data_IF_197523120008
#
_entry.id   IF_197523120008
#
_cell.length_a   1.000
_cell.length_b   1.000
_cell.length_c   1.000
_cell.angle_alpha   90.00
_cell.angle_beta   90.00
_cell.angle_gamma   90.00
#
_symmetry.space_group_name_H-M   'P 1'
#
loop_
_entity.id
_entity.type
_entity.pdbx_description
1 polymer ?
#
# COMPACT_ATOMS: atom_id res chain seq x y z
N UNK A 1 8.18 -41.91 -8.07
CA UNK A 1 8.45 -40.55 -7.17
C UNK A 1 9.87 -40.24 -7.78
N UNK A 2 10.17 -39.27 -8.38
CA UNK A 2 11.51 -39.05 -8.17
C UNK A 2 11.84 -37.73 -7.50
N UNK A 3 12.44 -38.26 -6.29
CA UNK A 3 13.11 -37.01 -5.37
C UNK A 3 13.73 -35.72 -5.99
N UNK A 4 12.88 -34.45 -5.76
CA UNK A 4 13.65 -33.45 -6.63
C UNK A 4 14.92 -32.92 -5.82
N UNK A 5 15.92 -33.32 -6.48
CA UNK A 5 17.26 -32.88 -5.88
C UNK A 5 17.49 -31.43 -5.57
N UNK A 6 17.56 -31.10 -3.65
CA UNK A 6 17.94 -29.83 -3.14
C UNK A 6 19.26 -29.66 -2.94
N UNK A 7 19.55 -28.16 -2.86
CA UNK A 7 20.97 -27.79 -1.81
C UNK A 7 20.49 -26.82 -0.91
N UNK A 8 20.64 -27.00 0.09
CA UNK A 8 20.44 -26.09 1.21
C UNK A 8 21.94 -25.45 1.49
N UNK A 9 21.57 -24.03 1.55
CA UNK A 9 22.42 -23.09 1.80
C UNK A 9 21.84 -22.29 3.61
N UNK A 10 22.73 -22.96 3.99
CA UNK A 10 22.66 -22.57 5.52
C UNK A 10 24.46 -21.72 5.84
N UNK A 11 23.86 -20.69 6.85
CA UNK A 11 25.26 -19.99 7.51
C UNK A 11 24.92 -19.48 8.87
N UNK A 12 25.95 -19.39 9.72
CA UNK A 12 25.53 -19.25 10.96
C UNK A 12 25.32 -17.35 11.23
N UNK A 13 25.11 -16.74 11.04
CA UNK A 13 24.74 -15.39 10.65
C UNK A 13 24.21 -14.78 9.62
N UNK A 14 23.20 -13.69 9.57
CA UNK A 14 23.05 -12.67 8.40
C UNK A 14 24.49 -11.78 7.94
N UNK A 15 24.07 -11.72 6.76
CA UNK A 15 25.93 -10.94 6.05
C UNK A 15 26.50 -11.77 5.48
N UNK A 16 26.33 -13.04 6.28
CA UNK A 16 27.24 -14.09 5.31
C UNK A 16 27.58 -14.18 4.00
N UNK A 17 26.51 -13.69 3.11
CA UNK A 17 26.65 -13.78 1.39
C UNK A 17 25.58 -14.87 1.12
N UNK A 18 24.89 -15.82 2.06
CA UNK A 18 24.04 -16.76 1.33
C UNK A 18 23.16 -16.67 0.27
N UNK A 19 22.51 -14.84 0.13
CA UNK A 19 21.57 -14.79 -1.16
C UNK A 19 22.38 -14.82 -2.10
N UNK A 20 23.89 -14.04 -2.34
CA UNK A 20 24.93 -14.10 -3.46
C UNK A 20 24.93 -15.79 -3.92
N UNK A 21 25.40 -16.34 -2.81
CA UNK A 21 26.00 -17.97 -3.41
C UNK A 21 24.50 -18.21 -3.48
N UNK A 22 22.71 -17.93 -3.14
CA UNK A 22 21.71 -18.82 -3.76
C UNK A 22 21.60 -18.20 -5.01
N UNK A 23 21.66 -16.84 -5.48
CA UNK A 23 21.49 -16.05 -6.55
C UNK A 23 22.64 -16.79 -7.93
N UNK A 24 23.82 -16.70 -7.48
CA UNK A 24 24.37 -17.27 -8.26
C UNK A 24 24.43 -18.66 -8.70
N UNK A 25 24.03 -19.77 -8.10
CA UNK A 25 24.00 -21.09 -8.39
C UNK A 25 22.73 -21.16 -9.05
N UNK A 26 21.36 -20.48 -8.68
CA UNK A 26 20.15 -20.46 -9.47
C UNK A 26 20.67 -19.99 -10.63
N UNK A 27 21.75 -19.05 -11.01
CA UNK A 27 21.91 -17.97 -12.54
C UNK A 27 22.75 -19.56 -12.78
N UNK A 28 23.88 -20.12 -12.11
CA UNK A 28 24.79 -21.01 -13.05
C UNK A 28 23.94 -22.27 -13.28
N UNK A 29 22.63 -22.75 -12.03
CA UNK A 29 21.89 -24.15 -13.25
C UNK A 29 20.87 -23.36 -13.77
N UNK A 30 20.49 -22.55 -14.08
CA UNK A 30 19.64 -22.23 -15.18
C UNK A 30 20.42 -21.96 -16.50
N UNK A 31 21.40 -21.83 -16.45
CA UNK A 31 22.22 -21.53 -17.54
C UNK A 31 22.83 -22.76 -18.29
N UNK A 32 22.52 -23.98 -17.51
CA UNK A 32 23.19 -25.48 -17.68
C UNK A 32 21.48 -26.38 -17.94
N UNK A 33 20.66 -25.20 -18.40
CA UNK A 33 19.65 -25.83 -18.78
C UNK A 33 18.17 -26.84 -17.78
N UNK A 34 18.96 -26.12 -16.51
CA UNK A 34 17.95 -26.47 -15.44
C UNK A 34 16.97 -26.01 -15.48
N UNK A 35 15.56 -26.75 -14.28
CA UNK A 35 14.62 -26.26 -14.13
C UNK A 35 14.84 -26.27 -12.64
N UNK A 36 15.32 -24.50 -12.03
CA UNK A 36 15.91 -24.07 -10.62
C UNK A 36 15.25 -23.26 -10.61
N UNK A 37 14.02 -23.75 -9.26
CA UNK A 37 13.27 -22.82 -8.19
C UNK A 37 13.97 -22.32 -6.95
N UNK A 38 14.77 -21.01 -6.67
CA UNK A 38 14.74 -20.23 -5.96
C UNK A 38 13.16 -20.86 -4.67
N UNK A 39 13.61 -21.15 -3.51
CA UNK A 39 12.64 -21.65 -2.88
C UNK A 39 12.99 -20.88 -1.33
N UNK A 40 13.15 -19.71 -1.15
CA UNK A 40 13.37 -18.91 0.00
C UNK A 40 11.88 -19.00 0.75
N UNK A 41 11.60 -19.99 1.62
CA UNK A 41 10.57 -19.82 2.39
C UNK A 41 10.86 -19.47 3.84
N UNK A 42 10.84 -18.09 4.30
CA UNK A 42 10.39 -17.73 6.10
C UNK A 42 10.87 -16.40 5.74
N UNK A 43 10.04 -15.70 7.06
CA UNK A 43 9.88 -14.55 6.95
C UNK A 43 10.86 -13.30 7.46
N UNK A 44 11.59 -13.81 7.34
CA UNK A 44 13.25 -13.60 7.56
C UNK A 44 13.63 -12.57 6.18
N UNK A 45 14.63 -11.23 7.27
CA UNK A 45 15.22 -10.18 6.49
C UNK A 45 16.71 -10.99 5.66
N UNK A 46 17.17 -10.66 4.90
CA UNK A 46 18.57 -10.56 4.31
C UNK A 46 19.15 -9.41 4.27
N UNK A 47 20.05 -9.00 5.25
CA UNK A 47 20.70 -7.86 4.89
C UNK A 47 19.88 -6.63 4.90
N UNK A 48 18.88 -7.08 5.19
CA UNK A 48 17.47 -5.45 5.31
C UNK A 48 16.51 -5.92 4.22
N UNK A 49 17.04 -6.91 3.29
CA UNK A 49 15.92 -6.99 2.13
C UNK A 49 14.71 -8.62 2.49
N UNK A 50 13.77 -8.43 1.92
CA UNK A 50 12.81 -9.51 1.96
C UNK A 50 11.75 -9.19 0.80
N UNK A 51 11.38 -10.37 0.15
CA UNK A 51 10.32 -10.87 -0.80
C UNK A 51 9.30 -10.51 0.39
N UNK A 52 8.22 -9.41 -0.20
CA UNK A 52 7.23 -8.82 0.57
C UNK A 52 5.77 -9.45 -0.50
N UNK A 53 5.94 -10.08 -1.28
CA UNK A 53 4.85 -10.34 -2.13
C UNK A 53 5.16 -10.14 -3.61
N UNK A 54 3.87 -10.12 -4.27
CA UNK A 54 3.68 -9.63 -5.65
C UNK A 54 2.61 -8.76 -5.67
N UNK A 55 3.01 -7.67 -6.95
CA UNK A 55 2.54 -6.63 -7.32
C UNK A 55 1.82 -6.88 -8.46
N UNK A 56 0.40 -6.61 -8.62
CA UNK A 56 -1.12 -6.30 -9.87
C UNK A 56 -1.38 -4.84 -10.03
N UNK A 57 -1.70 -4.20 -11.04
CA UNK A 57 -2.28 -3.19 -11.06
C UNK A 57 -3.72 -3.61 -12.16
N UNK A 58 -4.43 -3.29 -11.61
CA UNK A 58 -6.10 -3.62 -12.19
C UNK A 58 -6.36 -2.57 -12.61
N UNK A 59 -6.38 -1.49 -12.45
CA UNK A 59 -6.49 0.02 -13.62
C UNK A 59 -5.60 1.07 -13.72
N UNK A 60 -5.99 2.12 -13.85
CA UNK A 60 -5.04 3.33 -14.36
C UNK A 60 -5.00 4.00 -12.84
N UNK A 61 -5.19 5.71 -13.33
CA UNK A 61 -5.26 6.47 -12.12
C UNK A 61 -6.34 7.71 -12.81
N UNK A 62 -7.02 8.08 -11.61
CA UNK A 62 -8.25 8.76 -11.46
C UNK A 62 -8.02 10.27 -12.19
N UNK A 63 -6.99 10.73 -11.95
CA UNK A 63 -6.19 11.69 -12.27
C UNK A 63 -6.48 12.62 -14.14
N UNK A 64 -5.92 10.99 -14.20
CA UNK A 64 -5.22 11.11 -15.92
C UNK A 64 -6.82 10.25 -16.59
N UNK A 65 -7.81 10.05 -15.88
CA UNK A 65 -9.32 9.25 -16.04
C UNK A 65 -9.23 7.76 -16.74
N UNK A 66 -7.97 7.44 -16.57
CA UNK A 66 -7.84 5.84 -16.97
C UNK A 66 -8.01 4.52 -15.81
N UNK A 67 -8.51 5.15 -14.37
CA UNK A 67 -8.96 3.95 -13.45
C UNK A 67 -10.41 3.54 -13.87
N UNK A 68 -10.74 2.76 -13.30
CA UNK A 68 -12.16 1.56 -13.86
C UNK A 68 -12.90 2.25 -13.22
N UNK A 69 -14.53 2.87 -12.90
CA UNK A 69 -15.32 3.77 -12.40
C UNK A 69 -16.53 2.22 -12.62
N UNK A 70 -17.62 2.58 -11.83
CA UNK A 70 -18.73 1.92 -12.11
C UNK A 70 -19.75 2.79 -12.53
N UNK A 71 -19.55 4.16 -12.68
CA UNK A 71 -19.85 5.82 -13.34
C UNK A 71 -19.34 5.97 -14.00
N UNK A 72 -19.85 6.68 -15.25
CA UNK A 72 -19.09 7.99 -16.00
C UNK A 72 -18.50 9.01 -15.24
N UNK A 73 -17.21 9.30 -15.76
CA UNK A 73 -16.27 10.52 -15.10
C UNK A 73 -17.20 11.64 -15.05
N UNK A 74 -17.07 12.51 -14.32
CA UNK A 74 -17.81 13.67 -14.32
C UNK A 74 -17.63 15.07 -15.71
N UNK A 75 -16.75 14.72 -15.77
CA UNK A 75 -16.29 15.73 -17.35
C UNK A 75 -15.46 14.20 -17.93
N UNK A 76 -16.16 14.04 -19.04
CA UNK A 76 -15.86 12.85 -20.25
C UNK A 76 -14.69 13.22 -20.66
N UNK A 77 -13.36 12.91 -20.76
CA UNK A 77 -12.37 13.23 -22.10
C UNK A 77 -12.80 13.19 -23.49
N UNK A 78 -11.92 14.31 -23.92
CA UNK A 78 -12.53 14.68 -25.36
C UNK A 78 -12.40 13.51 -25.73
N UNK A 79 -12.88 12.89 -26.96
CA UNK A 79 -13.15 12.21 -28.24
C UNK A 79 -13.99 10.78 -27.48
N UNK A 80 -14.35 10.83 -25.97
CA UNK A 80 -14.70 9.45 -25.42
C UNK A 80 -16.24 9.53 -25.45
N UNK A 81 -17.01 8.16 -25.42
CA UNK A 81 -18.49 8.08 -24.95
C UNK A 81 -18.76 8.83 -23.84
N UNK A 82 -20.25 9.42 -23.65
CA UNK A 82 -20.86 9.78 -22.73
C UNK A 82 -20.82 8.51 -21.37
N UNK A 83 -20.72 7.60 -21.63
CA UNK A 83 -20.64 6.53 -20.58
C UNK A 83 -19.30 6.80 -20.48
N UNK A 84 -18.13 6.92 -20.43
CA UNK A 84 -16.77 7.06 -20.80
C UNK A 84 -16.39 6.52 -19.08
N UNK A 85 -15.85 5.63 -18.33
CA UNK A 85 -15.36 5.19 -16.98
C UNK A 85 -14.18 4.65 -16.96
N UNK A 86 -13.43 4.86 -17.78
CA UNK A 86 -12.26 4.32 -17.74
C UNK A 86 -12.56 2.40 -17.88
N UNK A 87 -11.42 1.99 -17.99
CA UNK A 87 -11.09 0.38 -18.37
C UNK A 87 -10.11 -0.35 -17.74
N UNK A 88 -10.79 -1.47 -16.98
CA UNK A 88 -9.72 -2.45 -16.36
C UNK A 88 -8.17 -2.88 -17.10
N UNK A 89 -7.84 -3.40 -16.63
CA UNK A 89 -6.17 -3.48 -16.71
C UNK A 89 -6.28 -5.17 -17.40
N UNK A 90 -7.09 -5.94 -16.80
CA UNK A 90 -7.56 -7.21 -17.30
C UNK A 90 -8.70 -7.90 -17.34
N UNK A 91 -9.44 -8.73 -17.92
CA UNK A 91 -10.48 -9.06 -17.74
C UNK A 91 -10.44 -10.28 -16.11
N UNK A 92 -11.69 -10.37 -15.91
CA UNK A 92 -12.08 -11.05 -14.54
C UNK A 92 -11.61 -12.25 -14.65
N UNK A 93 -11.63 -12.96 -15.71
CA UNK A 93 -10.71 -14.06 -15.84
C UNK A 93 -9.30 -14.13 -15.66
N UNK A 94 -8.72 -13.34 -16.30
CA UNK A 94 -7.29 -13.23 -16.05
C UNK A 94 -7.10 -12.66 -14.70
N UNK A 95 -7.94 -11.78 -14.04
CA UNK A 95 -7.76 -11.28 -12.34
C UNK A 95 -7.78 -12.65 -11.41
N UNK A 96 -9.04 -13.61 -11.75
CA UNK A 96 -8.65 -14.40 -11.21
C UNK A 96 -7.97 -15.79 -11.09
N UNK A 97 -7.23 -15.54 -12.27
CA UNK A 97 -6.19 -16.46 -12.62
C UNK A 97 -4.89 -15.99 -11.87
N UNK A 98 -4.94 -14.61 -11.95
CA UNK A 98 -3.26 -14.45 -11.36
C UNK A 98 -3.10 -13.99 -9.91
N UNK A 99 -4.87 -13.66 -9.52
CA UNK A 99 -4.17 -13.82 -7.81
C UNK A 99 -4.55 -15.08 -7.13
N UNK A 100 -5.58 -16.22 -7.89
CA UNK A 100 -5.30 -17.40 -7.80
C UNK A 100 -3.70 -17.71 -7.63
N UNK A 101 -2.62 -17.75 -8.77
CA UNK A 101 -1.81 -17.79 -8.48
C UNK A 101 -1.30 -17.62 -7.20
N UNK A 102 -1.46 -16.42 -6.65
CA UNK A 102 -1.15 -15.76 -5.13
C UNK A 102 -1.18 -16.42 -4.11
N UNK A 103 -2.69 -16.92 -4.36
CA UNK A 103 -3.49 -18.59 -3.08
C UNK A 103 -2.09 -19.46 -3.46
N UNK A 104 -2.14 -20.31 -4.98
CA UNK A 104 -1.24 -21.44 -4.54
C UNK A 104 0.35 -21.49 -4.06
N UNK A 105 0.47 -20.13 -4.67
CA UNK A 105 2.24 -20.09 -3.51
C UNK A 105 2.06 -19.47 -2.58
N UNK A 106 1.10 -19.26 -1.85
CA UNK A 106 1.29 -18.31 -0.24
C UNK A 106 1.81 -16.76 -0.28
N UNK A 107 1.79 -16.21 -1.37
CA UNK A 107 2.08 -15.33 -1.56
C UNK A 107 1.40 -13.92 -1.15
N UNK A 108 1.34 -12.79 -0.63
CA UNK A 108 0.82 -11.65 -0.65
C UNK A 108 0.68 -10.92 -1.18
N UNK A 109 -0.67 -10.45 -2.13
CA UNK A 109 -0.69 -9.63 -3.40
C UNK A 109 -0.95 -8.26 -2.68
N UNK A 110 -0.40 -7.23 -4.18
CA UNK A 110 -0.54 -6.00 -3.60
C UNK A 110 -1.30 -5.28 -4.91
N UNK A 111 -2.29 -4.91 -4.53
CA UNK A 111 -3.34 -5.04 -5.92
C UNK A 111 -3.37 -3.39 -5.75
N UNK A 112 -3.29 -2.68 -6.84
CA UNK A 112 -3.53 -1.16 -7.25
C UNK A 112 -4.75 -1.78 -7.68
N UNK A 113 -5.68 -0.38 -7.02
CA UNK A 113 -7.12 -0.19 -7.77
C UNK A 113 -7.62 0.37 -7.73
N UNK A 114 -7.86 2.19 -7.79
CA UNK A 114 -8.04 3.21 -8.29
C UNK A 114 -9.74 3.31 -8.07
N UNK A 115 -10.37 2.65 -9.36
CA UNK A 115 -11.20 2.96 -9.41
C UNK A 115 -12.52 1.96 -9.03
N UNK A 116 -13.71 1.94 -8.28
CA UNK A 116 -14.33 1.26 -7.84
C UNK A 116 -15.04 -0.08 -8.40
N UNK A 117 -15.35 0.09 -9.73
CA UNK A 117 -14.89 -0.72 -9.95
C UNK A 117 -13.84 -2.05 -10.26
N UNK A 118 -13.00 -1.55 -10.89
CA UNK A 118 -11.42 -2.40 -10.41
C UNK A 118 -11.69 -3.03 -9.24
N UNK A 119 -11.29 -2.35 -7.98
CA UNK A 119 -11.99 -2.68 -6.86
C UNK A 119 -12.94 -3.68 -6.09
N UNK A 120 -13.99 -3.79 -7.30
CA UNK A 120 -15.29 -5.23 -7.44
C UNK A 120 -14.19 -5.94 -7.82
N UNK A 121 -13.69 -6.04 -8.80
CA UNK A 121 -12.60 -7.47 -9.33
C UNK A 121 -11.89 -7.65 -8.79
N UNK A 122 -11.28 -6.55 -8.27
CA UNK A 122 -10.05 -7.42 -6.76
C UNK A 122 -11.43 -8.60 -5.61
N UNK A 123 -12.05 -7.90 -5.30
CA UNK A 123 -12.75 -8.38 -3.87
C UNK A 123 -13.27 -9.44 -4.75
N UNK A 124 -13.57 -9.85 -6.05
CA UNK A 124 -14.50 -11.20 -6.24
C UNK A 124 -13.15 -11.75 -6.75
N UNK A 125 -12.48 -11.76 -7.20
CA UNK A 125 -10.62 -12.44 -7.29
C UNK A 125 -10.33 -12.64 -6.26
N UNK A 126 -10.16 -12.41 -5.24
CA UNK A 126 -9.89 -12.88 -3.76
C UNK A 126 -10.95 -13.75 -3.38
N UNK A 127 -12.25 -13.46 -3.18
CA UNK A 127 -13.05 -14.17 -2.73
C UNK A 127 -13.15 -15.75 -3.73
N UNK A 128 -12.82 -15.73 -4.93
CA UNK A 128 -12.80 -17.13 -5.69
C UNK A 128 -11.72 -17.10 -5.52
N UNK A 129 -10.41 -17.16 -4.80
CA UNK A 129 -9.12 -17.32 -4.60
C UNK A 129 -8.80 -18.28 -3.19
N UNK A 130 -9.90 -17.15 -2.23
CA UNK A 130 -10.15 -17.91 -0.75
C UNK A 130 -10.80 -19.38 -0.61
N UNK A 131 -12.13 -19.07 -1.81
CA UNK A 131 -12.90 -20.28 -1.66
C UNK A 131 -12.24 -21.64 -2.47
N UNK A 132 -11.51 -21.49 -3.43
CA UNK A 132 -10.47 -22.58 -3.90
C UNK A 132 -9.42 -23.15 -2.70
N UNK A 133 -9.18 -22.43 -1.95
CA UNK A 133 -8.52 -22.55 -0.93
C UNK A 133 -8.64 -22.77 0.63
N UNK A 134 -9.46 -23.45 1.22
CA UNK A 134 -10.41 -23.60 2.30
C UNK A 134 -9.32 -23.66 3.11
N UNK A 135 -9.25 -22.73 4.09
CA UNK A 135 -8.06 -22.68 5.55
C UNK A 135 -7.14 -21.65 5.18
N UNK A 136 -6.74 -21.79 4.03
CA UNK A 136 -5.82 -20.59 3.59
C UNK A 136 -5.86 -19.35 3.68
N UNK A 137 -5.66 -18.55 4.69
CA UNK A 137 -5.26 -17.11 4.68
C UNK A 137 -4.25 -16.38 4.60
N UNK A 138 -4.44 -15.68 3.20
CA UNK A 138 -3.57 -14.36 2.75
C UNK A 138 -3.88 -13.16 3.76
N UNK A 139 -2.69 -12.42 3.28
CA UNK A 139 -3.29 -10.74 3.80
C UNK A 139 -3.52 -9.80 2.64
N UNK A 140 -4.07 -10.24 1.47
CA UNK A 140 -4.10 -9.18 0.21
C UNK A 140 -4.43 -7.68 0.66
N UNK A 141 -3.42 -6.68 -0.11
CA UNK A 141 -3.54 -5.08 -0.07
C UNK A 141 -4.56 -4.89 -1.21
N UNK A 142 -5.18 -3.71 -0.98
CA UNK A 142 -5.65 -3.07 -1.23
C UNK A 142 -4.73 -1.55 -1.67
N UNK A 143 -4.25 -1.27 -2.94
CA UNK A 143 -3.38 0.08 -2.67
C UNK A 143 -4.07 0.97 -3.55
N UNK A 144 -4.06 2.51 -3.11
CA UNK A 144 -4.55 3.25 -3.31
C UNK A 144 -6.30 3.31 -2.98
N UNK A 145 -6.96 2.44 -3.45
CA UNK A 145 -8.73 2.53 -3.05
C UNK A 145 -9.34 4.24 -3.10
N UNK A 146 -9.10 4.73 -4.20
CA UNK A 146 -8.93 6.08 -4.30
C UNK A 146 -10.44 6.63 -4.27
N UNK A 147 -11.39 5.51 -4.88
CA UNK A 147 -13.16 5.59 -4.91
C UNK A 147 -13.53 4.94 -4.35
N UNK A 148 -12.89 3.74 -3.42
CA UNK A 148 -13.42 2.84 -2.38
C UNK A 148 -14.90 3.35 -2.04
N UNK A 149 -16.00 2.53 -2.18
CA UNK A 149 -16.98 2.79 -1.74
C UNK A 149 -17.17 2.00 -0.54
N UNK A 150 -18.57 2.46 0.24
CA UNK A 150 -18.76 2.13 1.61
C UNK A 150 -18.91 0.54 1.92
N UNK A 151 -20.13 0.39 0.78
CA UNK A 151 -20.53 -1.50 0.27
C UNK A 151 -19.18 -2.05 0.72
N UNK A 152 -18.10 -1.50 -0.23
CA UNK A 152 -17.11 -2.34 -0.23
C UNK A 152 -15.62 -2.75 0.56
N UNK A 153 -16.38 -1.51 1.31
CA UNK A 153 -15.54 -1.59 2.89
C UNK A 153 -15.75 -2.37 3.83
N UNK A 154 -16.98 -3.54 3.67
CA UNK A 154 -17.63 -4.39 3.99
C UNK A 154 -16.96 -5.88 3.47
N UNK A 155 -17.07 -5.89 2.23
CA UNK A 155 -16.16 -6.80 1.75
C UNK A 155 -14.61 -7.31 1.84
N UNK A 156 -13.73 -5.75 2.23
CA UNK A 156 -12.42 -5.80 2.44
C UNK A 156 -12.47 -6.39 3.95
N UNK A 157 -13.02 -6.16 5.12
CA UNK A 157 -13.32 -6.59 6.27
C UNK A 157 -13.81 -8.06 6.36
N UNK A 158 -14.47 -8.63 5.51
CA UNK A 158 -14.66 -10.09 5.30
C UNK A 158 -13.44 -10.69 4.72
N UNK A 159 -13.07 -10.28 3.67
CA UNK A 159 -11.95 -11.19 3.26
C UNK A 159 -11.02 -10.61 3.82
N UNK A 160 -10.47 -10.24 4.20
CA UNK A 160 -9.35 -9.78 5.27
C UNK A 160 -8.32 -8.92 4.22
N UNK A 161 -9.11 -8.08 3.49
CA UNK A 161 -8.16 -7.42 2.42
C UNK A 161 -7.51 -6.05 3.35
N UNK A 162 -6.60 -5.84 3.18
CA UNK A 162 -5.73 -4.71 4.14
C UNK A 162 -5.56 -3.15 2.95
N UNK A 163 -6.32 -2.00 3.56
CA UNK A 163 -6.51 -1.18 2.77
C UNK A 163 -5.48 -0.59 3.41
N UNK A 164 -4.40 -0.19 1.82
CA UNK A 164 -3.17 1.16 1.87
C UNK A 164 -3.77 2.29 0.92
N UNK A 165 -4.41 3.41 1.61
CA UNK A 165 -5.04 4.29 1.03
C UNK A 165 -3.92 5.04 0.74
N UNK A 166 -4.61 6.08 -0.34
CA UNK A 166 -3.57 7.31 -0.64
C UNK A 166 -4.42 8.64 -0.32
N UNK A 167 -4.34 9.62 0.65
CA UNK A 167 -5.11 10.71 1.28
C UNK A 167 -4.46 11.88 0.58
N UNK A 168 -2.88 11.95 0.38
CA UNK A 168 -2.17 12.73 -0.50
C UNK A 168 -3.06 13.61 -2.18
N UNK A 169 -3.89 12.59 -2.48
CA UNK A 169 -4.52 12.96 -3.65
C UNK A 169 -5.33 14.13 -3.34
N UNK A 170 -5.96 13.98 -2.39
CA UNK A 170 -7.02 15.55 -1.66
C UNK A 170 -6.01 16.79 -1.90
N UNK A 171 -4.60 16.51 -1.27
CA UNK A 171 -4.13 17.53 -1.50
C UNK A 171 -3.98 17.93 -2.94
N UNK A 172 -3.14 17.15 -3.61
CA UNK A 172 -2.21 17.51 -5.11
C UNK A 172 -3.82 17.48 -5.96
N UNK A 173 -4.76 16.67 -5.81
CA UNK A 173 -5.41 16.68 -7.34
C UNK A 173 -7.10 16.61 -6.67
N UNK A 174 -7.67 17.48 -5.49
CA UNK A 174 -8.63 17.26 -4.69
C UNK A 174 -9.50 18.25 -5.47
N UNK A 175 -8.86 19.16 -6.10
CA UNK A 175 -9.96 20.23 -6.77
C UNK A 175 -10.12 19.51 -7.67
N UNK A 176 -9.14 19.37 -8.55
CA UNK A 176 -9.29 18.18 -10.00
C UNK A 176 -10.33 17.31 -10.21
N UNK A 177 -10.52 16.45 -8.99
CA UNK A 177 -11.04 15.16 -8.28
C UNK A 177 -12.29 15.92 -8.33
N UNK A 178 -12.61 16.83 -7.99
CA UNK A 178 -14.44 17.41 -7.59
C UNK A 178 -14.32 18.03 -8.60
N UNK A 179 -14.22 19.10 -9.76
CA UNK A 179 -14.06 19.82 -10.82
C UNK A 179 -14.48 19.18 -11.63
N UNK A 180 -13.49 18.14 -12.30
CA UNK A 180 -12.96 16.92 -13.56
C UNK A 180 -13.69 16.08 -13.61
N UNK A 181 -12.83 14.73 -12.47
CA UNK A 181 -13.19 13.67 -12.36
C UNK A 181 -14.32 13.12 -11.98
N UNK A 182 -14.09 13.15 -10.74
CA UNK A 182 -15.57 12.35 -10.12
C UNK A 182 -17.34 13.24 -9.60
N UNK A 183 -16.57 15.01 -9.65
CA UNK A 183 -17.62 15.42 -9.18
C UNK A 183 -17.71 15.78 -8.07
N UNK A 184 -18.50 17.33 -7.56
CA UNK A 184 -18.53 17.77 -6.26
C UNK A 184 -19.35 16.16 -5.11
N UNK A 185 -19.90 15.54 -5.70
CA UNK A 185 -20.47 14.82 -4.28
C UNK A 185 -19.23 13.41 -4.10
N UNK A 186 -18.79 12.70 -5.37
CA UNK A 186 -18.18 11.48 -5.66
C UNK A 186 -16.58 11.92 -5.17
N UNK A 187 -16.31 12.91 -4.91
CA UNK A 187 -15.11 13.51 -4.88
C UNK A 187 -14.58 13.84 -3.63
N UNK A 188 -15.81 14.00 -2.90
CA UNK A 188 -15.76 14.65 -1.03
C UNK A 188 -15.38 12.73 -0.07
N UNK A 189 -15.37 11.53 -0.82
CA UNK A 189 -15.30 10.38 -0.26
C UNK A 189 -14.21 9.66 -0.75
N UNK A 190 -12.94 10.63 -1.32
CA UNK A 190 -12.03 9.74 -1.89
C UNK A 190 -10.82 9.17 -0.79
N UNK A 191 -10.21 8.16 -0.94
CA UNK A 191 -9.26 7.67 -0.04
C UNK A 191 -10.13 8.03 1.24
N UNK A 192 -11.10 7.12 1.37
CA UNK A 192 -12.27 6.93 2.95
C UNK A 192 -11.24 6.71 3.60
N UNK A 193 -10.84 6.90 4.54
CA UNK A 193 -10.16 6.25 6.15
C UNK A 193 -10.76 6.43 6.74
N UNK A 194 -12.04 7.40 7.55
CA UNK A 194 -12.52 7.25 8.13
C UNK A 194 -14.20 5.98 7.82
N UNK A 195 -14.80 5.85 7.14
CA UNK A 195 -15.00 4.54 6.81
C UNK A 195 -14.46 3.20 6.87
N UNK A 196 -13.40 3.09 6.80
CA UNK A 196 -12.49 2.01 7.24
C UNK A 196 -12.22 1.67 8.58
N UNK A 197 -11.89 2.89 9.53
CA UNK A 197 -12.03 2.75 10.97
C UNK A 197 -13.49 2.86 11.66
N UNK A 198 -14.33 2.82 11.09
CA UNK A 198 -15.75 2.78 11.27
C UNK A 198 -16.29 1.10 11.28
N UNK A 199 -15.92 0.98 10.52
CA UNK A 199 -15.84 -0.27 9.90
C UNK A 199 -14.83 -1.27 10.81
N UNK A 200 -14.26 -1.24 12.09
CA UNK A 200 -13.63 -1.59 12.95
C UNK A 200 -12.22 -2.40 12.51
N UNK A 201 -11.86 -1.67 11.26
CA UNK A 201 -10.36 -2.33 10.69
C UNK A 201 -9.46 -0.87 10.63
N UNK A 202 -8.18 -1.34 10.36
CA UNK A 202 -6.84 -0.17 9.66
C UNK A 202 -6.79 -0.02 8.77
N UNK A 203 -6.04 1.12 8.14
CA UNK A 203 -5.55 1.13 6.97
C UNK A 203 -4.23 1.62 7.34
N UNK A 204 -3.38 1.64 6.11
CA UNK A 204 -1.64 2.64 5.82
C UNK A 204 -2.42 3.54 4.71
N UNK A 205 -1.14 4.59 4.87
CA UNK A 205 -1.35 5.83 3.92
C UNK A 205 0.19 5.72 3.58
N UNK A 206 0.44 5.81 2.42
CA UNK A 206 1.46 6.03 1.70
C UNK A 206 1.63 7.36 0.30
N UNK A 207 2.61 7.19 -0.14
CA UNK A 207 3.32 8.69 -0.80
C UNK A 207 3.65 8.23 -2.30
N UNK A 208 3.86 7.01 -2.50
CA UNK A 208 3.43 6.41 -3.89
C UNK A 208 4.43 7.09 -4.85
N UNK A 209 5.88 6.84 -4.35
CA UNK A 209 6.67 7.91 -4.97
C UNK A 209 7.36 7.37 -6.42
N UNK A 210 7.83 7.62 -7.32
CA UNK A 210 7.98 9.28 -7.65
C UNK A 210 6.63 9.92 -7.63
N UNK A 211 5.88 9.03 -8.12
CA UNK A 211 4.46 9.89 -8.73
C UNK A 211 4.28 11.24 -7.71
N UNK A 212 4.85 11.33 -6.48
CA UNK A 212 4.82 12.09 -5.54
C UNK A 212 5.71 12.61 -4.91
N UNK A 213 6.33 13.56 -4.31
CA UNK A 213 8.11 13.42 -3.67
C UNK A 213 7.42 12.78 -2.36
N UNK A 214 8.49 11.83 -1.65
CA UNK A 214 8.51 11.22 -0.19
C UNK A 214 8.30 12.09 0.64
N UNK A 215 7.44 12.66 0.85
CA UNK A 215 7.20 13.90 2.38
C UNK A 215 6.52 12.86 3.33
N UNK A 216 6.93 11.97 4.38
CA UNK A 216 5.83 11.43 5.70
C UNK A 216 4.92 12.26 6.20
N UNK A 217 5.68 13.86 6.56
CA UNK A 217 4.89 14.62 6.99
C UNK A 217 3.79 15.63 5.93
N UNK A 218 3.80 15.58 4.87
CA UNK A 218 2.58 15.78 3.84
C UNK A 218 1.96 14.81 3.47
N UNK A 219 2.40 13.02 4.04
CA UNK A 219 1.47 12.03 3.97
C UNK A 219 0.21 11.85 5.17
N UNK A 220 0.79 12.25 6.53
CA UNK A 220 0.58 12.69 7.66
C UNK A 220 -0.52 14.00 8.35
N UNK A 221 -0.47 15.24 7.09
CA UNK A 221 -1.24 16.08 6.86
C UNK A 221 -2.21 15.99 6.38
N UNK A 222 -2.24 15.39 4.58
CA UNK A 222 -2.81 14.51 3.88
C UNK A 222 -4.38 14.10 4.66
N UNK A 223 -3.64 13.20 5.55
CA UNK A 223 -4.54 12.09 5.93
C UNK A 223 -5.35 12.83 7.15
N UNK A 224 -4.94 13.79 7.84
CA UNK A 224 -5.57 14.24 9.02
C UNK A 224 -6.72 15.73 8.45
N UNK A 225 -5.92 16.71 7.53
CA UNK A 225 -6.39 17.72 7.17
C UNK A 225 -7.88 17.51 5.98
N UNK A 226 -6.82 16.66 5.02
CA UNK A 226 -7.68 16.71 3.64
C UNK A 226 -7.73 17.94 3.03
N UNK A 227 -6.68 18.68 3.53
CA UNK A 227 -7.00 20.20 2.12
C UNK A 227 -6.65 20.08 1.29
N UNK A 228 -7.20 20.45 0.18
CA UNK A 228 -6.97 21.06 -1.53
C UNK A 228 -6.00 21.65 -0.90
N UNK A 229 -5.54 22.18 -2.44
CA UNK A 229 -4.12 22.95 -2.81
C UNK A 229 -4.68 24.42 -2.95
N UNK A 230 -6.47 24.71 -3.38
CA UNK A 230 -7.40 25.90 -3.13
C UNK A 230 -7.60 26.32 -1.35
N UNK A 231 -7.61 25.38 -0.57
CA UNK A 231 -7.74 25.45 0.97
C UNK A 231 -9.14 24.95 1.20
N UNK A 232 -9.69 23.83 0.60
CA UNK A 232 -11.11 23.95 0.29
C UNK A 232 -11.01 22.48 1.22
N UNK A 233 -11.88 21.75 2.27
CA UNK A 233 -11.38 20.55 2.89
C UNK A 233 -12.60 19.78 1.66
N UNK A 234 -11.56 18.48 1.70
CA UNK A 234 -12.47 17.93 0.90
C UNK A 234 -12.94 16.51 1.82
N UNK A 235 -13.99 15.96 2.03
CA UNK A 235 -14.14 15.02 2.64
C UNK A 235 -14.49 15.47 4.23
N UNK A 236 -14.77 16.14 4.72
CA UNK A 236 -14.54 16.58 6.52
C UNK A 236 -14.55 14.91 6.86
N UNK A 237 -16.00 14.58 7.16
CA UNK A 237 -16.40 13.08 7.21
C UNK A 237 -15.35 12.22 7.24
N UNK A 238 -14.67 12.39 6.19
CA UNK A 238 -13.17 11.40 6.03
C UNK A 238 -11.92 11.54 7.03
N UNK A 239 -12.08 12.31 7.88
CA UNK A 239 -10.87 13.02 8.77
C UNK A 239 -10.74 11.68 9.82
N UNK A 240 -9.14 11.73 10.25
CA UNK A 240 -8.56 10.87 10.78
C UNK A 240 -7.66 11.91 12.05
N UNK A 241 -7.73 11.34 13.30
CA UNK A 241 -6.73 11.74 14.42
C UNK A 241 -5.27 12.24 14.10
N UNK A 242 -4.63 12.92 14.57
CA UNK A 242 -3.04 12.82 14.35
C UNK A 242 -2.63 11.37 14.41
N UNK A 243 -2.98 10.87 15.84
CA UNK A 243 -2.34 9.94 15.72
C UNK A 243 -3.03 8.70 15.33
N UNK A 244 -3.94 8.69 14.49
CA UNK A 244 -4.39 7.29 14.12
C UNK A 244 -3.40 7.74 12.26
N UNK A 245 -3.78 9.03 11.81
CA UNK A 245 -2.96 8.89 10.90
C UNK A 245 -1.01 8.59 10.78
N UNK A 246 -0.58 8.76 12.38
CA UNK A 246 0.62 8.40 12.78
C UNK A 246 0.65 6.76 12.82
N UNK A 247 -0.09 6.40 13.29
CA UNK A 247 0.06 4.99 13.60
C UNK A 247 -0.42 4.42 11.59
N UNK A 248 -0.83 4.74 10.86
CA UNK A 248 -1.07 4.56 9.59
C UNK A 248 0.11 4.25 8.56
N UNK A 249 1.14 5.26 9.11
CA UNK A 249 2.59 5.35 8.45
C UNK A 249 3.74 4.35 9.07
N UNK A 250 3.34 4.19 10.67
CA UNK A 250 4.11 3.41 11.51
C UNK A 250 3.62 2.23 11.90
N UNK A 251 2.69 1.81 12.71
CA UNK A 251 2.48 0.53 13.59
C UNK A 251 1.39 -0.26 12.40
N UNK A 252 0.29 0.44 11.97
CA UNK A 252 -0.12 -0.46 11.43
C UNK A 252 0.40 -0.55 9.88
N UNK A 253 1.78 -0.20 9.06
CA UNK A 253 2.64 -0.69 8.30
C UNK A 253 3.11 -1.77 8.45
N UNK A 254 3.47 -1.85 9.84
CA UNK A 254 4.28 -2.74 10.11
C UNK A 254 3.15 -4.12 10.40
N UNK A 255 1.88 -3.95 11.01
CA UNK A 255 0.61 -5.01 10.63
C UNK A 255 0.28 -5.25 9.06
N UNK A 256 0.38 -4.60 8.62
CA UNK A 256 0.60 -5.36 7.09
C UNK A 256 1.31 -5.87 6.60
N UNK A 257 2.75 -6.32 7.47
CA UNK A 257 3.43 -7.30 7.15
C UNK A 257 3.75 -8.51 8.60
N UNK A 258 3.24 -8.53 8.98
CA UNK A 258 2.84 -9.10 10.54
C UNK A 258 3.88 -8.90 11.40
N UNK A 259 4.46 -7.39 11.29
CA UNK A 259 5.89 -6.90 11.92
C UNK A 259 5.70 -6.39 13.04
N UNK A 260 4.45 -5.84 13.16
CA UNK A 260 3.85 -4.90 14.61
C UNK A 260 4.58 -5.56 16.04
N UNK A 261 5.22 -6.67 16.12
CA UNK A 261 5.56 -7.24 17.51
C UNK A 261 6.99 -6.84 17.57
N UNK A 262 7.42 -6.10 16.20
CA UNK A 262 9.13 -6.08 16.43
C UNK A 262 9.52 -4.73 15.46
N UNK A 263 8.63 -3.90 14.90
CA UNK A 263 8.72 -2.72 14.86
C UNK A 263 7.01 -1.43 14.91
N UNK A 264 7.54 -0.33 14.44
CA UNK A 264 6.54 0.20 13.62
C UNK A 264 5.73 1.15 15.05
N UNK A 265 6.24 0.87 16.54
CA UNK A 265 6.30 1.63 17.63
C UNK A 265 6.99 1.56 18.57
N UNK A 266 7.26 2.51 19.65
CA UNK A 266 8.29 2.39 20.63
C UNK A 266 7.86 1.78 21.70
N UNK A 267 8.34 0.86 21.85
CA UNK A 267 8.04 -0.33 23.08
C UNK A 267 9.69 -1.10 23.33
N UNK A 268 9.34 -1.38 24.37
CA UNK A 268 11.01 -2.17 24.91
C UNK A 268 10.66 -3.34 23.99
N UNK A 269 11.55 -3.62 23.48
CA UNK A 269 11.91 -5.55 22.81
C UNK A 269 11.66 -5.13 21.06
N UNK A 270 11.16 -4.27 20.74
CA UNK A 270 11.12 -3.36 19.75
C UNK A 270 12.62 -3.03 19.13
N UNK A 271 12.62 -3.05 17.37
CA UNK A 271 13.84 -2.32 16.77
C UNK A 271 13.42 -0.94 16.93
N UNK A 272 15.33 -0.26 16.85
CA UNK A 272 15.01 0.88 17.24
C UNK A 272 15.04 2.02 16.29
N UNK A 273 14.69 2.04 15.63
CA UNK A 273 13.96 2.45 14.38
C UNK A 273 13.07 4.06 14.91
N UNK A 274 13.74 4.85 14.72
CA UNK A 274 13.12 5.93 15.43
C UNK A 274 13.16 7.65 14.58
N UNK A 275 12.62 8.47 14.54
CA UNK A 275 12.92 9.73 13.89
C UNK A 275 12.71 10.78 15.19
N UNK A 276 13.57 12.15 15.42
CA UNK A 276 13.19 13.11 16.04
C UNK A 276 12.55 14.44 15.05
N UNK A 277 11.92 14.64 15.35
CA UNK A 277 10.84 16.01 14.93
C UNK A 277 11.06 17.01 15.63
N UNK A 278 10.96 18.73 14.54
CA UNK A 278 11.49 19.67 14.94
C UNK A 278 9.85 19.73 15.87
N UNK A 279 8.37 19.16 16.01
CA UNK A 279 7.51 19.59 16.63
C UNK A 279 6.55 18.17 16.97
N UNK A 280 6.09 18.32 18.01
CA UNK A 280 5.03 16.92 18.38
C UNK A 280 3.78 17.03 17.49
N UNK A 281 3.44 16.11 16.63
CA UNK A 281 2.59 15.54 15.72
C UNK A 281 0.91 15.74 16.01
N UNK A 282 1.15 15.19 17.74
CA UNK A 282 -0.29 14.62 18.17
C UNK A 282 -0.40 16.22 19.07
N UNK A 283 0.26 17.30 19.18
CA UNK A 283 -0.39 18.68 19.75
C UNK A 283 -0.07 19.66 18.94
N UNK A 284 0.51 19.92 17.67
CA UNK A 284 0.85 21.01 17.15
C UNK A 284 -0.29 21.33 16.19
N UNK A 285 -0.92 22.30 16.03
CA UNK A 285 -2.16 23.09 14.93
C UNK A 285 -2.15 22.21 13.75
N UNK A 286 -3.52 21.11 13.43
CA UNK A 286 -3.22 20.09 12.35
C UNK A 286 -3.02 21.06 10.88
N UNK A 287 -3.49 22.01 10.77
CA UNK A 287 -2.65 22.78 9.61
C UNK A 287 -1.26 22.99 9.27
N UNK A 288 -0.36 22.58 10.92
CA UNK A 288 0.76 22.82 10.35
C UNK A 288 1.86 21.77 10.35
N UNK A 289 0.76 20.62 10.54
CA UNK A 289 1.82 18.93 10.37
C UNK A 289 2.45 19.52 9.41
N UNK A 290 2.20 19.35 8.29
CA UNK A 290 3.15 19.58 6.86
C UNK A 290 4.31 19.97 7.51
N UNK A 291 4.46 21.16 8.75
CA UNK A 291 5.60 21.84 8.43
C UNK A 291 6.57 20.97 9.27
N UNK A 292 6.37 20.11 9.66
CA UNK A 292 7.31 19.29 10.73
C UNK A 292 8.24 19.13 9.91
N UNK A 293 9.74 18.96 10.67
CA UNK A 293 10.79 18.42 10.07
C UNK A 293 11.47 16.70 10.74
N UNK A 294 11.91 16.36 10.05
CA UNK A 294 12.33 15.01 10.54
C UNK A 294 13.97 15.78 10.42
N UNK A 295 14.27 15.99 12.33
CA UNK A 295 15.84 16.47 12.53
C UNK A 295 16.95 15.24 12.60
N UNK A 296 16.35 14.35 12.97
CA UNK A 296 17.32 12.89 12.97
C UNK A 296 16.78 11.48 12.60
N UNK A 297 17.60 10.69 12.13
CA UNK A 297 16.96 9.20 11.64
C UNK A 297 17.74 8.31 12.45
N UNK A 298 17.19 7.70 13.39
CA UNK A 298 17.99 6.26 13.96
C UNK A 298 17.29 4.92 13.53
N UNK A 299 18.86 4.24 12.83
CA UNK A 299 17.89 2.91 12.23
C UNK A 299 19.12 1.67 12.61
N UNK A 300 17.86 1.08 13.41
CA UNK A 300 18.38 -0.15 14.36
C UNK A 300 19.59 0.64 15.47
N UNK A 301 18.95 1.68 15.98
CA UNK A 301 20.15 2.01 17.01
C UNK A 301 21.11 2.83 17.07
N UNK A 302 21.49 3.06 15.20
CA UNK A 302 22.45 3.80 14.57
C UNK A 302 21.82 5.34 14.10
N UNK A 303 22.61 5.97 14.07
CA UNK A 303 22.20 7.40 13.64
C UNK A 303 22.68 7.43 12.28
N UNK A 304 21.60 7.38 11.25
CA UNK A 304 21.90 7.28 9.66
C UNK A 304 21.45 8.70 9.34
N UNK A 305 21.34 9.39 10.12
CA UNK A 305 20.70 10.85 9.29
C UNK A 305 21.05 12.09 11.21
N UNK A 306 21.94 12.83 10.71
CA UNK A 306 22.31 13.53 11.81
C UNK A 306 21.35 15.07 11.91
N UNK A 307 21.15 15.17 13.17
CA UNK A 307 20.67 17.01 13.35
C UNK A 307 21.60 17.51 12.64
N UNK A 308 21.42 18.68 11.62
CA UNK A 308 21.52 19.88 10.67
C UNK A 308 22.21 19.53 9.65
N UNK A 309 22.08 18.38 9.18
CA UNK A 309 22.92 18.20 7.93
C UNK A 309 21.17 18.62 7.27
N UNK A 310 21.81 19.75 6.01
CA UNK A 310 20.45 19.90 5.20
C UNK A 310 19.86 18.88 4.36
N UNK A 311 18.77 18.35 4.38
CA UNK A 311 18.10 16.91 3.30
C UNK A 311 18.86 17.09 2.19
N UNK A 312 19.24 16.38 1.56
CA UNK A 312 19.72 15.98 0.07
C UNK A 312 18.78 16.02 -0.54
#
# INVERSE_FOLDING_TARGET
PVSARAIIIGAPRSGSGKTSLTIGLLRALSRRGLQVRGVKSGPDYIDHFRIGGVKISLDGSPQGKTAWLSQPYYKVPAGEKADYAGYPAYTDAQANELIGKAWDNGWQVLAHANGDAAIDQFIHAVATAEAAHPGKRLMPVLIHGQTLRRDQVGELRRLGIFPSLFPMHTYYWGDWHRDSVLGPERAENISPTRWVLDAGMVFTSHHDAPVVFPDAMRVLDATVNRTTRSGRVLGPEQRVTPEQALKSITLWAARQYAEQDRKGSIETGKRADLVVLSDNPLTIAPARLHTIKVLQTIKDGEVVYPVGQPGK
#
